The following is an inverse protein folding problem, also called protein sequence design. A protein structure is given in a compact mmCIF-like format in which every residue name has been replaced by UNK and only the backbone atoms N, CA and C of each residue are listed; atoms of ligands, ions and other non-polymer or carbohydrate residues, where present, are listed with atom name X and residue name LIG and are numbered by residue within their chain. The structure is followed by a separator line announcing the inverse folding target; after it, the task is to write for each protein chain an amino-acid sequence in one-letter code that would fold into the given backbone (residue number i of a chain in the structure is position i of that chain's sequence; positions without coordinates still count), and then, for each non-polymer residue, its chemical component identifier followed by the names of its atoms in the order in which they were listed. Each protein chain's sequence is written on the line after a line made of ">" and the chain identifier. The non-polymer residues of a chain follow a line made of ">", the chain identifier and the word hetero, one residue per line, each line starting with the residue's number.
data_IF_178095786010
#
_entry.id   IF_178095786010
#
_cell.length_a   1.000
_cell.length_b   1.000
_cell.length_c   1.000
_cell.angle_alpha   90.00
_cell.angle_beta   90.00
_cell.angle_gamma   90.00
#
_symmetry.space_group_name_H-M   'P 1'
#
loop_
_entity.id
_entity.type
_entity.pdbx_description
1 polymer ?
#
# COMPACT_ATOMS: atom_id res chain seq x y z
N UNK A 1 17.32 -36.48 -22.82
CA UNK A 1 15.49 -35.94 -22.07
C UNK A 1 15.26 -35.80 -21.06
N UNK A 2 14.65 -35.17 -20.52
CA UNK A 2 14.27 -34.58 -19.47
C UNK A 2 13.58 -35.98 -18.55
N UNK A 3 14.27 -35.83 -17.29
CA UNK A 3 13.35 -36.95 -16.57
C UNK A 3 11.93 -36.40 -15.78
N UNK A 4 10.60 -37.31 -16.30
CA UNK A 4 9.25 -36.82 -16.50
C UNK A 4 8.83 -37.58 -14.86
N UNK A 5 9.69 -37.65 -13.75
CA UNK A 5 9.41 -37.85 -12.29
C UNK A 5 9.98 -36.26 -11.77
N UNK A 6 11.03 -35.51 -11.93
CA UNK A 6 11.46 -34.58 -11.96
C UNK A 6 10.43 -33.48 -12.14
N UNK A 7 9.78 -33.11 -12.99
CA UNK A 7 8.26 -32.53 -13.65
C UNK A 7 7.66 -32.38 -13.02
N UNK A 8 7.21 -33.74 -12.54
CA UNK A 8 6.14 -34.21 -12.18
C UNK A 8 6.28 -33.74 -10.23
N UNK A 9 7.32 -33.62 -10.25
CA UNK A 9 7.23 -33.67 -8.37
C UNK A 9 7.52 -32.07 -8.26
N UNK A 10 8.54 -30.84 -8.98
CA UNK A 10 8.12 -29.26 -9.56
C UNK A 10 6.84 -29.36 -9.65
N UNK A 11 5.99 -29.82 -10.43
CA UNK A 11 4.80 -29.11 -10.63
C UNK A 11 3.82 -29.58 -9.95
N UNK A 12 4.52 -29.90 -8.80
CA UNK A 12 3.00 -30.53 -7.82
C UNK A 12 2.95 -29.27 -6.63
N UNK A 13 3.36 -28.12 -6.53
CA UNK A 13 2.77 -27.04 -5.85
C UNK A 13 4.38 -26.01 -6.05
N UNK A 14 3.81 -25.29 -6.96
CA UNK A 14 4.58 -23.88 -6.84
C UNK A 14 5.95 -23.67 -7.40
N UNK A 15 6.60 -25.30 -7.19
CA UNK A 15 7.93 -25.13 -7.18
C UNK A 15 8.35 -25.09 -8.19
N UNK A 16 8.80 -23.92 -9.16
CA UNK A 16 9.24 -23.30 -10.14
C UNK A 16 8.64 -22.04 -10.70
N UNK A 17 7.28 -21.62 -10.38
CA UNK A 17 6.75 -20.16 -11.03
C UNK A 17 6.90 -19.09 -10.14
N UNK A 18 7.44 -19.35 -8.94
CA UNK A 18 7.13 -18.26 -7.86
C UNK A 18 8.48 -17.36 -7.95
N UNK A 19 8.42 -16.02 -7.52
CA UNK A 19 9.88 -15.45 -8.16
C UNK A 19 10.83 -15.79 -6.94
N UNK A 20 11.95 -15.35 -6.71
CA UNK A 20 13.29 -15.61 -5.90
C UNK A 20 12.76 -14.77 -4.39
N UNK A 21 13.56 -14.86 -3.74
CA UNK A 21 13.62 -14.25 -2.17
C UNK A 21 14.48 -12.53 -3.40
N UNK A 22 15.41 -13.06 -3.67
CA UNK A 22 15.77 -11.27 -4.08
C UNK A 22 14.70 -10.73 -5.08
N UNK A 23 14.28 -11.08 -5.76
CA UNK A 23 13.04 -10.96 -6.37
C UNK A 23 12.25 -10.15 -5.89
N UNK A 24 11.61 -10.27 -4.38
CA UNK A 24 10.68 -10.00 -3.52
C UNK A 24 10.89 -8.87 -3.19
N UNK A 25 12.25 -8.54 -2.99
CA UNK A 25 12.86 -7.94 -2.27
C UNK A 25 13.11 -6.34 -3.04
N UNK A 26 13.33 -6.64 -4.29
CA UNK A 26 13.41 -5.98 -5.30
C UNK A 26 12.18 -4.89 -5.96
N UNK A 27 11.08 -6.01 -5.69
CA UNK A 27 10.00 -5.72 -6.31
C UNK A 27 8.78 -5.13 -4.88
N UNK A 28 9.03 -5.70 -3.76
CA UNK A 28 8.49 -5.28 -2.44
C UNK A 28 8.84 -3.65 -1.96
N UNK A 29 10.08 -3.21 -2.15
CA UNK A 29 10.62 -2.19 -1.50
C UNK A 29 10.27 -0.70 -2.67
N UNK A 30 9.78 -0.83 -3.97
CA UNK A 30 9.03 0.27 -4.46
C UNK A 30 7.83 0.65 -3.87
N UNK A 31 6.78 -0.15 -3.58
CA UNK A 31 5.64 -0.52 -3.04
C UNK A 31 5.60 0.12 -1.74
N UNK A 32 6.53 -0.53 -0.57
CA UNK A 32 7.07 -0.04 0.95
C UNK A 32 7.11 1.86 0.72
N UNK A 33 8.07 2.33 0.08
CA UNK A 33 8.31 3.70 -0.44
C UNK A 33 7.45 4.63 -0.64
N UNK A 34 6.29 3.92 -2.00
CA UNK A 34 5.28 4.76 -2.18
C UNK A 34 4.44 4.76 -1.08
N UNK A 35 3.57 3.54 -0.31
CA UNK A 35 3.05 3.39 1.15
C UNK A 35 3.63 4.54 2.41
N UNK A 36 4.91 4.50 2.07
CA UNK A 36 5.47 5.43 3.78
C UNK A 36 5.24 7.00 2.91
N UNK A 37 5.22 7.65 1.22
CA UNK A 37 5.22 8.76 0.98
C UNK A 37 3.30 9.07 1.73
N UNK A 38 2.71 8.20 0.88
CA UNK A 38 1.06 8.13 1.27
C UNK A 38 0.67 8.14 2.44
N UNK A 39 1.51 7.22 3.85
CA UNK A 39 0.60 7.97 5.23
C UNK A 39 1.65 9.01 5.54
N UNK A 40 2.84 9.43 4.99
CA UNK A 40 3.13 11.07 5.09
C UNK A 40 1.70 12.52 4.19
N UNK A 41 1.12 11.66 3.51
CA UNK A 41 0.12 12.21 2.95
C UNK A 41 -0.87 12.20 3.58
N UNK A 42 -1.46 11.18 4.21
CA UNK A 42 -2.66 11.24 5.03
C UNK A 42 -2.11 12.04 6.74
N UNK A 43 -0.82 11.74 7.35
CA UNK A 43 -0.47 12.59 8.30
C UNK A 43 -0.56 13.97 8.19
N UNK A 44 -0.20 14.97 6.63
CA UNK A 44 -0.37 15.88 6.71
C UNK A 44 -1.81 16.61 6.66
N UNK A 45 -2.43 16.00 5.74
CA UNK A 45 -4.27 16.33 5.88
C UNK A 45 -4.64 16.24 7.15
N UNK A 46 -4.63 15.32 8.27
CA UNK A 46 -4.61 15.05 9.91
C UNK A 46 -4.22 16.06 10.00
N UNK A 47 -3.18 16.87 10.01
CA UNK A 47 -2.69 18.12 10.78
C UNK A 47 -3.31 19.30 10.14
N UNK A 48 -4.02 19.79 8.89
CA UNK A 48 -3.86 21.11 8.52
C UNK A 48 -5.69 20.88 8.54
N UNK A 49 -6.12 19.64 8.28
CA UNK A 49 -7.95 19.63 7.68
C UNK A 49 -8.66 20.38 9.15
N UNK A 50 -9.26 21.38 9.25
CA UNK A 50 -10.44 21.67 10.07
C UNK A 50 -11.24 20.65 11.03
N UNK A 51 -12.22 20.28 9.97
CA UNK A 51 -12.84 19.36 10.25
C UNK A 51 -12.35 17.80 11.20
N UNK A 52 -13.00 17.57 12.52
CA UNK A 52 -12.17 16.69 13.88
C UNK A 52 -12.56 15.72 12.91
N UNK A 53 -14.39 15.55 12.74
CA UNK A 53 -14.42 13.67 11.99
C UNK A 53 -14.03 13.66 11.02
N UNK A 54 -13.65 14.21 9.88
CA UNK A 54 -13.07 13.79 8.83
C UNK A 54 -11.41 13.50 9.50
N UNK A 55 -10.79 14.50 10.12
CA UNK A 55 -9.24 14.05 10.76
C UNK A 55 -9.20 12.72 11.58
N UNK A 56 -10.21 12.38 12.69
CA UNK A 56 -10.43 10.99 13.37
C UNK A 56 -11.10 9.93 12.46
N UNK A 57 -11.24 10.28 11.62
CA UNK A 57 -11.94 9.29 10.23
C UNK A 57 -10.50 8.67 9.54
N UNK A 58 -9.72 9.52 9.34
CA UNK A 58 -8.52 9.78 8.85
C UNK A 58 -7.26 8.32 9.63
N UNK A 59 -7.38 9.26 10.83
CA UNK A 59 -6.49 8.57 11.73
C UNK A 59 -6.76 7.22 12.04
N UNK A 60 -7.99 7.01 12.20
CA UNK A 60 -7.97 5.51 12.65
C UNK A 60 -7.85 4.49 11.01
N UNK A 61 -8.11 4.89 10.33
CA UNK A 61 -7.32 3.70 8.58
C UNK A 61 -5.85 4.02 8.82
N UNK A 62 -5.12 5.37 9.20
CA UNK A 62 -3.50 5.31 8.98
C UNK A 62 -3.22 4.47 10.16
N UNK A 63 -3.90 4.43 10.73
CA UNK A 63 -3.13 3.14 11.86
C UNK A 63 -3.35 1.88 11.22
N UNK A 64 -3.95 1.17 10.64
CA UNK A 64 -4.09 0.27 9.93
C UNK A 64 -3.02 0.53 8.74
N UNK A 65 -2.49 1.38 8.03
CA UNK A 65 -1.80 1.79 6.99
C UNK A 65 -0.25 0.98 7.47
N UNK A 66 -0.12 2.01 8.28
CA UNK A 66 1.19 1.94 9.39
C UNK A 66 1.72 0.73 9.77
N UNK A 67 0.65 -0.50 9.89
CA UNK A 67 0.93 -1.72 10.56
C UNK A 67 1.01 -2.43 9.59
N UNK A 68 0.43 -2.20 7.99
CA UNK A 68 0.79 -2.80 6.65
C UNK A 68 1.76 -2.55 6.00
N UNK A 69 2.70 -1.36 5.94
CA UNK A 69 4.42 -1.31 5.94
C UNK A 69 5.04 -1.98 6.59
N UNK A 70 4.72 -1.88 8.32
CA UNK A 70 5.82 -2.89 8.95
C UNK A 70 5.72 -4.19 8.54
N UNK A 71 4.11 -4.99 8.56
CA UNK A 71 4.21 -6.27 7.80
C UNK A 71 5.07 -6.68 6.41
N UNK A 72 4.75 -5.40 5.44
CA UNK A 72 5.66 -5.45 4.49
C UNK A 72 7.42 -5.57 4.50
N UNK A 73 7.35 -4.57 5.37
CA UNK A 73 9.16 -4.58 6.10
C UNK A 73 9.53 -5.83 6.46
N UNK A 74 8.64 -6.51 7.68
CA UNK A 74 8.76 -7.94 8.02
C UNK A 74 9.33 -8.62 7.19
N UNK A 75 8.65 -8.72 5.17
CA UNK A 75 8.51 -9.69 4.54
C UNK A 75 10.05 -9.49 3.57
N UNK A 76 10.25 -7.90 3.68
CA UNK A 76 11.58 -7.71 3.14
C UNK A 76 13.04 -8.30 3.70
N UNK A 77 12.64 -8.38 5.07
CA UNK A 77 13.41 -8.85 6.30
C UNK A 77 13.79 -10.27 5.90
N UNK A 78 12.54 -11.15 6.28
CA UNK A 78 12.47 -12.51 6.22
C UNK A 78 13.45 -12.61 4.60
N UNK A 79 12.91 -12.54 3.76
CA UNK A 79 13.69 -12.65 2.67
C UNK A 79 15.64 -12.00 2.45
N UNK A 80 16.03 -11.84 3.77
CA UNK A 80 17.13 -10.91 3.69
C UNK A 80 17.74 -10.19 2.80
N UNK A 81 16.82 -9.16 3.14
CA UNK A 81 16.90 -7.61 2.29
C UNK A 81 16.88 -6.87 3.20
N UNK A 82 16.65 -5.54 2.84
CA UNK A 82 16.66 -4.06 3.57
C UNK A 82 15.99 -3.39 3.13
N UNK A 83 14.58 -3.50 3.98
CA UNK A 83 13.69 -2.86 3.90
C UNK A 83 13.54 -1.03 3.57
N UNK A 84 13.12 -0.48 2.67
CA UNK A 84 13.13 1.30 2.86
C UNK A 84 12.40 1.59 3.83
N UNK A 85 12.87 2.74 4.27
CA UNK A 85 12.53 2.93 5.78
C UNK A 85 12.07 4.46 5.48
N UNK A 86 12.35 5.04 4.46
CA UNK A 86 11.57 6.64 4.78
C UNK A 86 12.27 7.78 5.46
N UNK A 87 13.81 6.91 5.59
CA UNK A 87 14.41 8.37 6.70
C UNK A 87 14.73 8.92 5.91
N UNK A 88 14.73 9.14 4.33
CA UNK A 88 15.38 10.30 3.34
C UNK A 88 13.86 11.02 3.43
N UNK A 89 12.84 11.13 3.50
CA UNK A 89 11.72 11.46 3.48
C UNK A 89 11.60 12.72 4.75
N UNK A 90 11.31 13.93 3.61
CA UNK A 90 10.93 15.21 4.70
C UNK A 90 9.43 15.57 4.76
N UNK A 91 9.33 15.57 5.86
CA UNK A 91 6.85 15.39 6.01
C UNK A 91 6.96 16.63 5.55
N UNK A 92 7.23 17.47 4.69
CA UNK A 92 7.17 19.19 4.47
C UNK A 92 6.42 18.52 2.91
N UNK A 93 7.34 17.46 2.39
CA UNK A 93 7.55 17.44 0.93
C UNK A 93 5.87 16.81 0.61
N UNK A 94 5.09 16.39 1.42
CA UNK A 94 4.11 15.36 1.18
C UNK A 94 2.60 16.26 1.19
N UNK A 95 3.11 17.79 1.65
CA UNK A 95 1.70 18.98 1.92
C UNK A 95 0.54 18.51 0.12
N UNK A 96 -0.51 18.90 0.65
CA UNK A 96 -1.59 18.51 -0.36
C UNK A 96 -2.00 20.02 -0.95
N UNK A 97 -1.69 21.14 0.03
CA UNK A 97 -2.14 22.23 -0.19
C UNK A 97 -3.17 22.89 0.69
N UNK A 98 -3.83 23.96 1.04
CA UNK A 98 -4.72 24.26 2.01
C UNK A 98 -5.82 23.95 2.02
N UNK A 99 -6.97 23.75 0.56
CA UNK A 99 -7.95 23.73 0.34
C UNK A 99 -8.56 22.38 0.94
N UNK A 100 -9.64 22.31 1.71
CA UNK A 100 -9.59 21.21 1.93
C UNK A 100 -10.70 19.96 1.61
N UNK A 101 -11.38 19.74 0.32
CA UNK A 101 -12.03 19.26 -0.35
C UNK A 101 -10.43 19.01 -1.73
N UNK A 102 -9.89 19.36 -2.13
CA UNK A 102 -8.86 19.48 -3.30
C UNK A 102 -8.23 18.09 -2.29
N UNK A 103 -7.52 18.73 -0.62
CA UNK A 103 -6.66 17.67 -0.13
C UNK A 103 -7.39 16.62 0.34
N UNK A 104 -8.47 16.37 0.31
CA UNK A 104 -8.88 14.74 0.25
C UNK A 104 -9.08 14.17 -1.08
N UNK A 105 -9.43 15.12 -2.32
CA UNK A 105 -9.78 14.83 -3.34
C UNK A 105 -7.86 14.35 -4.16
N UNK A 106 -6.96 15.07 -3.55
CA UNK A 106 -5.26 14.29 -3.78
C UNK A 106 -5.07 13.40 -3.10
N UNK A 107 -5.40 13.43 -1.80
CA UNK A 107 -5.20 11.93 -1.04
C UNK A 107 -5.95 10.55 -1.65
N UNK A 108 -6.85 10.88 -2.17
CA UNK A 108 -7.71 9.77 -3.19
C UNK A 108 -6.95 9.13 -4.31
N UNK A 109 -6.40 10.34 -5.05
CA UNK A 109 -5.59 10.36 -6.03
C UNK A 109 -4.57 9.20 -5.73
N UNK A 110 -3.65 9.36 -5.21
CA UNK A 110 -2.68 8.70 -4.14
C UNK A 110 -3.13 7.65 -3.78
N UNK A 111 -4.03 7.49 -2.82
CA UNK A 111 -4.14 6.12 -2.33
C UNK A 111 -4.67 5.18 -3.61
N UNK A 112 -5.12 5.45 -4.76
CA UNK A 112 -6.04 4.42 -5.86
C UNK A 112 -4.73 4.49 -6.86
N UNK A 113 -3.63 5.72 -6.99
CA UNK A 113 -2.47 5.03 -7.68
C UNK A 113 -1.47 3.73 -6.71
N UNK A 114 -1.81 3.75 -5.41
CA UNK A 114 -1.04 2.57 -4.48
C UNK A 114 -1.75 1.45 -4.87
N UNK A 115 -3.39 1.20 -4.58
CA UNK A 115 -4.26 0.45 -4.81
C UNK A 115 -3.70 -0.19 -6.07
N UNK A 116 -3.89 0.48 -7.10
CA UNK A 116 -3.82 0.08 -8.43
C UNK A 116 -2.14 -1.10 -8.73
N UNK A 117 -1.30 -0.66 -8.05
CA UNK A 117 -0.02 -0.82 -8.15
C UNK A 117 0.13 -1.42 -7.09
N UNK A 118 -0.62 -2.11 -6.59
CA UNK A 118 -0.92 -3.51 -5.96
C UNK A 118 -1.65 -4.59 -6.60
N UNK A 119 -2.51 -4.22 -6.84
CA UNK A 119 -3.26 -4.98 -7.72
C UNK A 119 -2.51 -5.41 -9.25
N UNK A 120 -1.63 -4.39 -9.59
CA UNK A 120 -0.99 -4.88 -11.00
C UNK A 120 0.43 -5.88 -10.21
N UNK A 121 0.73 -5.88 -9.53
CA UNK A 121 1.89 -6.17 -8.69
C UNK A 121 1.06 -8.13 -8.44
N UNK A 122 0.28 -7.86 -8.02
CA UNK A 122 -0.59 -9.26 -7.65
C UNK A 122 -1.43 -10.24 -9.11
N UNK A 123 -1.42 -9.13 -9.92
CA UNK A 123 -1.98 -9.80 -11.23
C UNK A 123 -0.52 -9.73 -11.72
N UNK A 124 0.60 -9.41 -12.39
CA UNK A 124 1.31 -9.77 -13.09
C UNK A 124 2.83 -10.60 -12.08
N UNK A 125 2.25 -10.90 -11.12
CA UNK A 125 4.05 -11.30 -9.87
C UNK A 125 3.50 -12.59 -9.02
N UNK A 126 4.17 -13.82 -9.23
CA UNK A 126 3.57 -14.97 -9.12
C UNK A 126 5.00 -14.59 -7.32
N UNK A 127 4.14 -14.34 -6.42
CA UNK A 127 4.40 -13.85 -5.05
C UNK A 127 4.88 -15.32 -4.47
N UNK A 128 5.32 -15.43 -3.37
CA UNK A 128 5.41 -16.64 -2.23
C UNK A 128 3.90 -16.45 -1.54
N UNK A 129 2.69 -17.13 -1.26
CA UNK A 129 1.51 -17.64 -0.79
C UNK A 129 1.38 -16.83 0.28
N UNK A 130 2.36 -16.77 1.19
CA UNK A 130 2.18 -15.78 2.59
C UNK A 130 3.07 -13.67 1.86
N UNK A 131 3.31 -13.71 1.12
CA UNK A 131 3.06 -12.39 0.35
C UNK A 131 2.07 -12.37 -0.35
N UNK A 132 2.00 -12.92 -1.52
CA UNK A 132 0.51 -12.80 -2.00
C UNK A 132 -0.38 -12.57 -0.90
N UNK A 133 -0.55 -13.27 -0.27
CA UNK A 133 -1.87 -12.78 1.07
C UNK A 133 -1.63 -11.83 1.75
N UNK A 134 -0.02 -11.37 2.18
CA UNK A 134 -0.18 -10.20 2.46
C UNK A 134 -0.42 -9.07 1.77
N UNK A 135 -0.01 -9.18 0.26
CA UNK A 135 -0.49 -7.76 -0.82
C UNK A 135 -2.20 -8.05 -0.80
N UNK A 136 -2.46 -9.05 -0.70
CA UNK A 136 -4.12 -8.96 -1.14
C UNK A 136 -4.71 -8.26 0.40
N UNK A 137 -4.38 -8.61 1.43
CA UNK A 137 -4.60 -8.02 2.79
C UNK A 137 -4.29 -6.55 2.44
N UNK A 138 -2.94 -6.20 1.96
CA UNK A 138 -3.33 -4.44 1.79
C UNK A 138 -3.74 -4.21 0.79
N UNK A 139 -4.00 -4.73 0.02
CA UNK A 139 -4.85 -4.27 -1.60
C UNK A 139 -6.08 -3.88 -0.78
N UNK A 140 -6.76 -4.91 0.27
CA UNK A 140 -8.52 -4.93 0.32
C UNK A 140 -8.26 -3.82 1.32
N UNK A 141 -7.79 -3.77 2.46
CA UNK A 141 -7.30 -2.16 3.04
C UNK A 141 -6.98 -1.08 2.69
N UNK A 142 -6.48 -1.23 1.41
CA UNK A 142 -6.60 0.22 0.80
C UNK A 142 -7.62 0.33 0.17
N UNK A 143 -8.63 -1.06 -0.40
CA UNK A 143 -9.75 -0.31 -1.30
C UNK A 143 -10.83 0.33 -0.19
N UNK A 144 -10.89 -0.59 1.61
CA UNK A 144 -11.30 0.14 2.27
C UNK A 144 -11.23 1.76 2.59
N UNK A 145 -9.94 2.10 2.70
CA UNK A 145 -9.46 3.80 2.68
C UNK A 145 -10.10 4.60 1.78
N UNK A 146 -10.18 3.76 0.33
CA UNK A 146 -10.82 4.64 -0.68
C UNK A 146 -12.61 5.00 -0.90
N UNK A 147 -12.70 3.98 0.14
CA UNK A 147 -14.45 4.07 0.13
C UNK A 147 -14.45 4.88 0.75
N UNK A 148 -13.37 5.18 2.08
CA UNK A 148 -14.07 6.17 3.04
C UNK A 148 -13.83 7.65 2.63
N UNK A 149 -12.84 7.72 1.79
CA UNK A 149 -12.39 8.71 1.14
C UNK A 149 -13.68 9.61 -0.19
N UNK A 150 -13.56 8.72 -0.57
CA UNK A 150 -15.00 8.89 -1.61
C UNK A 150 -16.12 9.49 -0.76
N UNK A 151 -16.03 8.65 0.73
CA UNK A 151 -17.65 9.35 1.12
C UNK A 151 -17.57 10.62 1.90
N UNK A 152 -16.03 10.76 2.42
CA UNK A 152 -15.72 12.14 2.95
C UNK A 152 -15.92 13.25 2.17
N UNK A 153 -15.32 12.70 0.69
CA UNK A 153 -15.47 13.88 -0.61
C UNK A 153 -16.78 14.14 -0.95
N UNK A 154 -17.84 13.12 -0.88
CA UNK A 154 -19.39 13.27 -1.14
C UNK A 154 -19.95 14.11 0.10
N UNK A 155 -19.70 13.91 0.95
CA UNK A 155 -20.44 14.63 2.04
C UNK A 155 -20.04 16.12 2.44
N UNK A 156 -18.48 16.41 2.10
CA UNK A 156 -17.45 17.47 2.12
C UNK A 156 -18.83 18.43 0.71
N UNK A 157 -18.82 17.74 -0.62
CA UNK A 157 -19.24 18.69 -1.53
C UNK A 157 -20.89 19.21 -1.29
N UNK A 158 -21.36 18.09 -0.51
CA UNK A 158 -22.72 18.30 0.14
C UNK A 158 -23.39 19.53 0.66
N UNK A 159 -22.46 19.64 1.93
CA UNK A 159 -21.90 20.86 2.50
C UNK A 159 -22.18 22.23 2.13
N UNK A 160 -21.10 22.34 0.31
CA UNK A 160 -21.43 23.52 0.08
C UNK A 160 -22.18 23.74 -1.49
N UNK A 161 -23.51 23.01 -1.20
CA UNK A 161 -24.37 22.77 -2.30
C UNK A 161 -25.63 23.55 -1.74
#
# INVERSE_FOLDING_TARGET
>A
MPNPIKEAILNRGWAGKTITRSETVERLNPLILQFLKLNHSYQAVIRSHGDAAVTEALQRVQKTARVDVGKLSETVLSCGGTPKNGTDLEPGDFDLGDDEIDMLARLETLETEFNDALARELDEVEHQMRTRGLLEAVESNSSERLALLSDLIERAEATIR
#
